data_IF_319254119173
#
_entry.id   IF_319254119173
#
_cell.length_a   1.000
_cell.length_b   1.000
_cell.length_c   1.000
_cell.angle_alpha   90.00
_cell.angle_beta   90.00
_cell.angle_gamma   90.00
#
_symmetry.space_group_name_H-M   'P 1'
#
loop_
_entity.id
_entity.type
_entity.pdbx_description
1 polymer ?
#
# COMPACT_ATOMS: atom_id res chain seq x y z
N UNK A 1 -19.75 10.37 9.42
CA UNK A 1 -19.39 10.21 8.16
C UNK A 1 -18.89 11.13 7.71
N UNK A 2 -17.62 11.11 7.39
CA UNK A 2 -16.62 12.20 7.08
C UNK A 2 -16.93 12.28 5.68
N UNK A 3 -17.23 13.57 5.15
CA UNK A 3 -18.36 14.14 3.87
C UNK A 3 -16.72 14.29 2.97
N UNK A 4 -16.32 13.60 1.77
CA UNK A 4 -15.10 13.74 0.91
C UNK A 4 -15.27 14.41 0.03
N UNK A 5 -16.33 14.99 -0.22
CA UNK A 5 -16.66 16.45 -0.69
C UNK A 5 -16.43 17.60 -0.33
N UNK A 6 -16.28 17.28 0.61
CA UNK A 6 -15.29 18.82 1.67
C UNK A 6 -13.64 19.11 1.60
N UNK A 7 -13.46 18.03 1.30
CA UNK A 7 -12.14 17.68 1.17
C UNK A 7 -11.48 17.95 -0.23
N UNK A 8 -12.36 17.64 -1.08
CA UNK A 8 -12.31 17.76 -2.75
C UNK A 8 -12.04 19.56 -3.21
N UNK A 9 -12.98 19.87 -2.65
CA UNK A 9 -13.08 21.52 -2.89
C UNK A 9 -11.60 22.80 -2.17
N UNK A 10 -11.00 22.01 -1.10
CA UNK A 10 -9.28 23.08 -0.86
C UNK A 10 -8.59 22.73 -1.35
N UNK A 11 -8.93 21.73 -2.96
CA UNK A 11 -7.71 21.80 -4.39
C UNK A 11 -8.07 22.57 -5.59
N UNK A 12 -8.36 23.43 -5.46
CA UNK A 12 -9.38 23.85 -7.00
C UNK A 12 -7.97 24.91 -7.18
N UNK A 13 -7.18 24.86 -8.45
CA UNK A 13 -6.77 26.16 -9.18
C UNK A 13 -5.16 26.26 -8.87
N UNK A 14 -4.42 25.43 -9.43
CA UNK A 14 -3.53 26.41 -10.14
C UNK A 14 -2.27 25.26 -10.77
N UNK A 15 -2.46 24.84 -12.12
CA UNK A 15 -1.07 24.36 -12.90
C UNK A 15 -0.39 23.64 -12.81
N UNK A 16 -0.31 22.55 -12.63
CA UNK A 16 0.84 21.93 -12.24
C UNK A 16 0.50 20.27 -13.96
N UNK A 17 1.21 20.41 -14.53
CA UNK A 17 1.16 19.37 -15.34
C UNK A 17 3.36 18.87 -14.40
N UNK A 18 3.15 17.78 -14.66
CA UNK A 18 4.25 16.83 -13.82
C UNK A 18 4.76 17.17 -12.13
N UNK A 19 4.00 15.65 -12.35
CA UNK A 19 4.38 14.77 -11.42
C UNK A 19 4.16 13.79 -10.44
N UNK A 20 3.63 12.65 -10.53
CA UNK A 20 3.47 11.34 -9.40
C UNK A 20 3.67 12.21 -7.87
N UNK A 21 2.66 12.67 -7.56
CA UNK A 21 2.53 13.21 -6.06
C UNK A 21 2.00 12.04 -5.13
N UNK A 22 3.14 11.74 -4.40
CA UNK A 22 2.89 10.53 -3.36
C UNK A 22 2.40 11.45 -1.87
N UNK A 23 1.22 11.52 -1.59
CA UNK A 23 0.37 12.67 -0.78
C UNK A 23 0.49 11.68 0.48
N UNK A 24 0.87 11.95 1.67
CA UNK A 24 0.64 11.54 3.04
C UNK A 24 -0.56 12.23 3.55
N UNK A 25 -1.78 11.21 3.61
CA UNK A 25 -3.13 11.56 4.44
C UNK A 25 -3.03 11.28 5.75
N UNK A 26 -3.34 12.03 6.89
CA UNK A 26 -3.60 11.85 8.25
C UNK A 26 -4.63 12.11 8.48
N UNK A 27 -5.52 10.85 9.00
CA UNK A 27 -7.45 11.23 9.13
C UNK A 27 -7.61 11.78 10.63
N UNK A 28 -8.67 11.91 11.29
CA UNK A 28 -9.21 12.13 12.68
C UNK A 28 -8.42 11.24 13.89
N UNK A 29 -8.41 10.05 13.56
CA UNK A 29 -8.45 9.25 13.90
C UNK A 29 -6.54 8.76 14.04
N UNK A 30 -5.99 9.91 13.63
CA UNK A 30 -4.41 9.34 13.44
C UNK A 30 -3.93 8.27 12.28
N UNK A 31 -4.74 7.63 12.08
CA UNK A 31 -4.15 6.76 10.74
C UNK A 31 -3.95 7.16 9.59
N UNK A 32 -2.38 7.25 9.26
CA UNK A 32 -1.78 7.67 8.18
C UNK A 32 -2.07 6.53 6.71
N UNK A 33 -2.10 7.31 5.73
CA UNK A 33 -2.07 6.54 4.17
C UNK A 33 -1.85 7.21 3.22
N UNK A 34 -0.56 6.60 2.60
CA UNK A 34 0.57 6.95 1.71
C UNK A 34 -0.43 7.13 0.18
N UNK A 35 -0.10 7.41 -0.80
CA UNK A 35 -1.21 7.70 -1.95
C UNK A 35 -0.42 7.93 -3.40
N UNK A 36 -0.11 7.41 -3.92
CA UNK A 36 0.44 8.08 -5.52
C UNK A 36 -0.17 7.79 -6.41
N UNK A 37 -0.65 9.14 -7.40
CA UNK A 37 -1.54 9.37 -8.30
C UNK A 37 -3.20 8.56 -7.92
N UNK A 38 -3.58 8.61 -6.86
CA UNK A 38 -4.53 8.90 -6.30
C UNK A 38 -5.15 7.23 -5.94
N UNK A 39 -3.83 6.00 -6.16
CA UNK A 39 -3.86 4.98 -5.39
C UNK A 39 -3.36 4.76 -3.96
N UNK A 40 -3.44 4.20 -3.39
CA UNK A 40 -2.75 3.71 -1.92
C UNK A 40 -1.39 2.87 -2.41
N UNK A 41 -0.29 3.70 -2.51
CA UNK A 41 0.93 3.16 -2.62
C UNK A 41 1.74 3.23 -1.78
N UNK A 42 2.92 2.42 -1.12
CA UNK A 42 3.91 2.97 -0.60
C UNK A 42 5.13 1.88 -0.98
N UNK A 43 6.41 1.91 -1.39
CA UNK A 43 7.55 0.93 -1.81
C UNK A 43 8.80 0.65 -0.54
N UNK A 44 8.59 2.42 0.29
CA UNK A 44 9.48 1.86 0.75
C UNK A 44 8.62 2.17 2.52
N UNK A 45 7.97 1.02 2.97
CA UNK A 45 7.41 1.09 4.22
C UNK A 45 5.94 0.65 4.08
N UNK A 46 5.25 0.61 5.05
CA UNK A 46 3.85 0.74 5.04
C UNK A 46 3.13 2.15 4.51
N UNK A 47 1.44 1.46 3.34
CA UNK A 47 1.18 2.27 2.45
C UNK A 47 0.09 2.31 3.28
N UNK A 48 -0.42 1.84 4.31
CA UNK A 48 -1.51 2.47 5.70
C UNK A 48 -1.05 2.01 6.88
N UNK A 49 -0.92 2.87 7.80
CA UNK A 49 -0.46 3.05 9.10
C UNK A 49 -1.68 2.73 10.17
N UNK A 50 -2.51 2.18 10.95
CA UNK A 50 -3.72 2.76 11.65
C UNK A 50 -2.77 3.17 12.59
N UNK A 51 -3.90 3.72 13.87
CA UNK A 51 -3.55 4.17 15.09
C UNK A 51 -3.36 2.84 16.08
N UNK A 52 -4.04 1.71 15.59
CA UNK A 52 -4.04 0.72 16.66
C UNK A 52 -3.05 0.23 16.28
N UNK A 53 -2.14 0.35 15.44
CA UNK A 53 -0.42 -0.44 15.13
C UNK A 53 -0.80 -1.15 14.52
N UNK A 54 -1.68 -1.58 13.56
CA UNK A 54 -1.90 -2.79 12.23
C UNK A 54 -1.35 -1.75 11.05
N UNK A 55 -0.18 -1.79 10.28
CA UNK A 55 -0.13 -2.20 9.12
C UNK A 55 -0.30 -2.77 7.49
N UNK A 56 -0.43 -1.78 6.88
CA UNK A 56 -0.65 -2.16 5.63
C UNK A 56 0.57 -1.76 4.00
N UNK A 57 0.95 -2.99 3.83
CA UNK A 57 1.84 -2.63 2.48
C UNK A 57 1.05 -2.22 1.17
N UNK A 58 1.29 -1.62 0.50
CA UNK A 58 0.31 -1.38 -0.98
C UNK A 58 1.21 -1.02 -2.12
N UNK A 59 1.25 -1.59 -2.93
CA UNK A 59 1.29 -1.20 -4.58
C UNK A 59 0.94 -0.63 -5.41
N UNK A 60 0.55 0.48 -5.90
CA UNK A 60 -0.56 0.40 -6.47
C UNK A 60 -1.87 -0.29 -6.69
N UNK A 61 -2.58 -0.11 -5.22
CA UNK A 61 -3.54 -0.38 -4.47
C UNK A 61 -3.71 -2.28 -4.47
N UNK A 62 -2.70 -2.69 -4.69
CA UNK A 62 -2.50 -4.22 -4.73
C UNK A 62 -1.80 -4.39 -3.36
N UNK A 63 -2.10 -4.97 -2.29
CA UNK A 63 -0.95 -5.69 -1.20
C UNK A 63 -0.47 -6.40 -1.48
N UNK A 64 0.91 -6.14 -1.60
CA UNK A 64 2.31 -6.30 -1.67
C UNK A 64 3.12 -5.74 -0.87
N UNK A 65 3.87 -6.99 -0.29
CA UNK A 65 5.65 -6.79 0.22
C UNK A 65 6.41 -8.13 -0.45
N UNK A 66 8.15 -7.86 -0.69
CA UNK A 66 8.58 -8.99 -1.14
C UNK A 66 9.74 -9.18 0.12
N UNK A 67 9.82 -7.65 1.00
CA UNK A 67 10.90 -8.08 2.09
C UNK A 67 10.49 -8.70 3.84
N UNK A 68 9.03 -9.42 3.96
CA UNK A 68 8.47 -9.43 4.96
C UNK A 68 6.96 -9.20 4.53
N UNK A 69 6.18 -10.02 5.53
CA UNK A 69 4.73 -9.68 5.27
C UNK A 69 4.06 -8.56 4.58
N UNK A 70 3.36 -8.42 4.12
CA UNK A 70 2.50 -7.36 3.41
C UNK A 70 0.66 -7.09 4.37
N UNK A 71 0.66 -7.67 5.71
CA UNK A 71 -0.22 -7.38 6.79
C UNK A 71 0.34 -7.48 8.15
N UNK A 72 0.68 -6.72 9.03
CA UNK A 72 1.10 -6.61 10.36
C UNK A 72 0.14 -6.05 11.23
N UNK A 73 -0.50 -7.09 11.57
CA UNK A 73 -1.80 -6.91 12.86
C UNK A 73 -0.73 -6.19 14.40
N UNK A 74 -1.67 -5.74 15.19
CA UNK A 74 -0.84 -5.26 16.56
C UNK A 74 -1.26 -6.32 17.35
N UNK A 75 -1.72 -7.43 16.94
CA UNK A 75 -2.07 -8.63 17.75
C UNK A 75 -1.10 -9.26 17.70
N UNK A 76 -0.06 -8.92 16.61
CA UNK A 76 0.82 -10.22 16.35
C UNK A 76 0.64 -10.83 14.72
N UNK A 77 -0.12 -10.94 14.82
CA UNK A 77 -0.57 -11.51 13.27
C UNK A 77 0.52 -11.18 12.37
N UNK A 78 0.76 -11.69 11.13
CA UNK A 78 0.95 -11.66 9.88
C UNK A 78 0.77 -12.16 8.69
N UNK A 79 0.06 -11.50 7.61
CA UNK A 79 -0.11 -12.19 6.50
C UNK A 79 0.59 -11.42 5.27
N UNK A 80 1.18 -12.61 4.44
CA UNK A 80 2.13 -12.10 3.33
C UNK A 80 1.12 -12.38 1.93
N UNK A 81 1.52 -11.46 1.20
CA UNK A 81 0.43 -11.18 -0.10
C UNK A 81 1.71 -10.46 -1.26
N UNK A 82 1.36 -11.17 -2.44
CA UNK A 82 2.13 -10.83 -3.30
C UNK A 82 1.44 -10.30 -4.53
N UNK A 83 1.18 -8.84 -5.40
CA UNK A 83 0.22 -8.19 -6.01
C UNK A 83 -1.43 -8.48 -5.92
N UNK A 84 -1.41 -8.66 -4.99
CA UNK A 84 -3.13 -9.00 -4.55
C UNK A 84 -3.40 -10.64 -3.83
N UNK A 85 -2.29 -11.18 -4.31
CA UNK A 85 -2.83 -12.37 -4.55
C UNK A 85 -1.78 -12.98 -2.81
N UNK A 86 -2.82 -13.38 -2.15
CA UNK A 86 -2.70 -14.38 -0.75
C UNK A 86 -1.48 -14.91 -0.61
N UNK A 87 -0.43 -15.22 -0.20
CA UNK A 87 0.85 -16.48 0.08
C UNK A 87 1.10 -16.74 1.56
N UNK A 88 0.90 -18.40 1.16
CA UNK A 88 1.41 -19.12 2.11
C UNK A 88 3.36 -18.56 2.45
N UNK A 89 3.54 -18.23 3.60
CA UNK A 89 4.69 -17.93 3.73
C UNK A 89 5.76 -19.16 4.24
N UNK A 90 6.82 -19.47 3.36
CA UNK A 90 7.70 -20.79 3.48
C UNK A 90 9.13 -19.83 3.35
N UNK A 91 9.72 -19.37 4.36
CA UNK A 91 10.99 -19.11 4.06
C UNK A 91 12.19 -19.80 2.99
N UNK A 92 12.07 -21.05 3.25
CA UNK A 92 13.08 -22.05 2.37
C UNK A 92 12.73 -21.44 1.05
N UNK A 93 11.45 -21.18 0.59
CA UNK A 93 10.83 -20.88 -1.08
C UNK A 93 10.87 -19.81 -1.20
N UNK A 94 10.69 -18.92 -0.54
CA UNK A 94 9.92 -17.40 -0.72
C UNK A 94 10.92 -16.55 -1.48
N UNK A 95 12.25 -16.08 -1.99
CA UNK A 95 12.95 -15.92 -2.80
C UNK A 95 12.65 -16.33 -4.18
N UNK A 96 11.98 -17.36 -4.43
CA UNK A 96 11.92 -18.00 -5.26
C UNK A 96 10.78 -18.00 -5.93
N UNK A 97 9.68 -18.10 -4.78
CA UNK A 97 8.16 -17.34 -4.86
C UNK A 97 8.19 -15.50 -5.67
N UNK A 98 9.02 -14.70 -4.74
CA UNK A 98 8.95 -13.31 -5.34
C UNK A 98 9.37 -13.36 -6.55
N UNK A 99 10.65 -14.15 -7.08
CA UNK A 99 10.63 -13.98 -8.37
C UNK A 99 10.46 -14.12 -9.25
N UNK A 100 9.57 -15.36 -9.05
CA UNK A 100 8.42 -16.21 -10.04
C UNK A 100 6.94 -15.22 -10.37
N UNK A 101 6.75 -14.72 -9.29
CA UNK A 101 5.50 -13.54 -9.12
C UNK A 101 6.22 -12.32 -9.93
N UNK A 102 7.11 -11.84 -9.79
CA UNK A 102 7.68 -10.81 -10.40
C UNK A 102 7.72 -10.91 -12.07
N UNK A 103 8.27 -11.87 -12.63
CA UNK A 103 7.66 -12.75 -13.74
C UNK A 103 6.30 -12.46 -14.12
N UNK A 104 5.93 -13.13 -13.65
CA UNK A 104 4.35 -13.42 -13.84
C UNK A 104 3.56 -11.87 -13.97
N UNK A 105 3.56 -10.67 -13.60
CA UNK A 105 2.77 -9.92 -13.25
C UNK A 105 3.69 -8.61 -14.51
N UNK A 106 5.20 -9.30 -14.97
CA UNK A 106 5.42 -8.87 -16.08
C UNK A 106 4.87 -9.36 -17.65
N UNK A 107 4.27 -10.63 -17.45
CA UNK A 107 3.75 -11.11 -18.80
C UNK A 107 2.64 -10.79 -18.99
N UNK A 108 1.56 -10.47 -17.77
CA UNK A 108 0.73 -10.31 -17.77
C UNK A 108 -0.09 -8.69 -18.08
N UNK A 109 0.87 -7.90 -18.15
CA UNK A 109 0.99 -6.41 -18.35
C UNK A 109 1.55 -5.75 -19.43
#
# INVERSE_FOLDING_TARGET
>A
MINLNKIANKISSNDLSNNDELLNIINENGDKYYTLNGKIHRKNGPAVEYANGNKYWYVDDKCHREDGPAVECANGDKFWYLNGNEIEYDPETWDQVVKENKINNVMET
#
